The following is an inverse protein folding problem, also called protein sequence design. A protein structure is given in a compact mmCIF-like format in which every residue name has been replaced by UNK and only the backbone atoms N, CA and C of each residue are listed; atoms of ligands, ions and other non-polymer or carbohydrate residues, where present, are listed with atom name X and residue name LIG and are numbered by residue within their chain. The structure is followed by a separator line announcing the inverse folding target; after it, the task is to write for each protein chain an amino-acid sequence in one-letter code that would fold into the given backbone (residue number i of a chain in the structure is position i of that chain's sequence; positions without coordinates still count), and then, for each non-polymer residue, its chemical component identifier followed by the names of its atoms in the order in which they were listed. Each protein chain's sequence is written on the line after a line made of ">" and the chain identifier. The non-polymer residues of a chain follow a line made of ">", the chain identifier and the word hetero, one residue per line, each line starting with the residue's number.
data_IF_516801531254
#
_entry.id   IF_516801531254
#
_cell.length_a   1.000
_cell.length_b   1.000
_cell.length_c   1.000
_cell.angle_alpha   90.00
_cell.angle_beta   90.00
_cell.angle_gamma   90.00
#
_symmetry.space_group_name_H-M   'P 1'
#
loop_
_entity.id
_entity.type
_entity.pdbx_description
1 polymer ?
2 non-polymer ?
3 non-polymer ?
4 non-polymer ?
5 non-polymer ?
6 water ?
#
# COMPACT_ATOMS: atom_id res chain seq x y z
N UNK A 10 26.55 -19.17 -5.19
CA UNK A 10 25.86 -18.59 -4.04
C UNK A 10 26.73 -17.53 -3.37
N UNK A 11 28.04 -17.79 -3.36
CA UNK A 11 28.98 -16.82 -2.79
C UNK A 11 28.97 -15.51 -3.55
N UNK A 12 28.94 -15.57 -4.89
CA UNK A 12 28.83 -14.35 -5.68
C UNK A 12 27.60 -13.54 -5.28
N UNK A 13 26.47 -14.22 -5.08
CA UNK A 13 25.25 -13.51 -4.73
C UNK A 13 25.39 -12.80 -3.38
N UNK A 14 25.96 -13.50 -2.40
CA UNK A 14 26.15 -12.91 -1.08
C UNK A 14 27.09 -11.70 -1.15
N UNK A 15 28.18 -11.81 -1.94
CA UNK A 15 29.10 -10.69 -2.06
C UNK A 15 28.38 -9.48 -2.65
N UNK A 16 27.55 -9.70 -3.66
CA UNK A 16 26.82 -8.59 -4.26
C UNK A 16 25.82 -8.01 -3.27
N UNK A 17 25.11 -8.86 -2.53
CA UNK A 17 24.11 -8.34 -1.60
C UNK A 17 24.75 -7.47 -0.54
N UNK A 18 26.02 -7.73 -0.19
CA UNK A 18 26.68 -6.90 0.80
C UNK A 18 26.86 -5.47 0.30
N UNK A 19 26.80 -5.26 -1.02
CA UNK A 19 26.98 -3.93 -1.60
C UNK A 19 25.67 -3.17 -1.74
N UNK A 20 24.53 -3.85 -1.62
CA UNK A 20 23.24 -3.21 -1.87
C UNK A 20 22.91 -2.30 -0.69
N UNK A 21 22.55 -1.06 -1.00
CA UNK A 21 22.16 -0.11 0.04
C UNK A 21 20.67 0.14 0.00
N UNK A 22 20.14 0.66 1.11
CA UNK A 22 18.73 1.04 1.14
C UNK A 22 18.45 2.10 0.08
N UNK A 23 19.38 3.05 -0.11
CA UNK A 23 19.22 4.05 -1.14
C UNK A 23 19.07 3.44 -2.53
N UNK A 24 19.89 2.44 -2.85
CA UNK A 24 19.78 1.80 -4.16
C UNK A 24 18.43 1.08 -4.32
N UNK A 25 17.97 0.42 -3.25
CA UNK A 25 16.66 -0.21 -3.30
C UNK A 25 15.57 0.82 -3.53
N UNK A 26 15.70 2.00 -2.93
CA UNK A 26 14.64 3.00 -3.03
C UNK A 26 14.60 3.63 -4.40
N UNK A 27 15.76 3.74 -5.04
CA UNK A 27 15.87 4.51 -6.25
C UNK A 27 15.97 3.67 -7.51
N UNK A 28 16.46 2.45 -7.41
CA UNK A 28 16.61 1.61 -8.59
C UNK A 28 16.34 0.15 -8.22
N UNK A 29 15.14 -0.17 -7.76
CA UNK A 29 14.90 -1.54 -7.29
C UNK A 29 14.85 -2.58 -8.40
N UNK A 30 14.41 -2.21 -9.61
CA UNK A 30 14.10 -3.27 -10.57
C UNK A 30 15.30 -4.16 -10.90
N UNK A 31 16.51 -3.63 -11.14
CA UNK A 31 17.62 -4.53 -11.46
C UNK A 31 18.02 -5.39 -10.27
N UNK A 32 17.78 -4.92 -9.05
CA UNK A 32 18.08 -5.72 -7.89
C UNK A 32 17.14 -6.91 -7.82
N UNK A 33 15.84 -6.65 -7.94
CA UNK A 33 14.88 -7.75 -7.88
C UNK A 33 15.03 -8.68 -9.07
N UNK A 34 15.40 -8.16 -10.23
CA UNK A 34 15.61 -9.04 -11.37
C UNK A 34 16.69 -10.07 -11.06
N UNK A 35 17.76 -9.64 -10.40
CA UNK A 35 18.83 -10.57 -10.06
C UNK A 35 18.40 -11.51 -8.94
N UNK A 36 17.68 -10.98 -7.94
CA UNK A 36 17.22 -11.84 -6.85
C UNK A 36 16.30 -12.93 -7.36
N UNK A 37 15.41 -12.61 -8.32
CA UNK A 37 14.51 -13.65 -8.79
C UNK A 37 15.29 -14.79 -9.40
N UNK A 38 16.41 -14.47 -10.07
CA UNK A 38 17.25 -15.49 -10.68
C UNK A 38 18.12 -16.23 -9.67
N UNK A 39 18.67 -15.52 -8.68
CA UNK A 39 19.72 -16.11 -7.86
C UNK A 39 19.37 -16.39 -6.42
N UNK A 40 18.32 -15.78 -5.88
CA UNK A 40 18.05 -15.95 -4.47
C UNK A 40 16.59 -15.58 -4.21
N UNK A 41 15.66 -16.52 -4.46
CA UNK A 41 14.24 -16.23 -4.24
C UNK A 41 13.90 -15.66 -2.87
N UNK A 42 14.60 -16.11 -1.83
CA UNK A 42 14.57 -15.46 -0.53
C UNK A 42 16.02 -15.12 -0.21
N UNK A 43 16.27 -13.87 0.18
CA UNK A 43 17.63 -13.41 0.38
C UNK A 43 17.71 -12.48 1.59
N UNK A 44 18.84 -12.54 2.29
CA UNK A 44 19.09 -11.61 3.38
C UNK A 44 19.66 -10.32 2.81
N UNK A 45 19.05 -9.20 3.16
CA UNK A 45 19.51 -7.87 2.73
C UNK A 45 20.20 -7.21 3.92
N UNK A 46 21.52 -7.26 4.02
CA UNK A 46 22.17 -6.71 5.23
C UNK A 46 21.82 -5.26 5.48
N UNK A 47 21.66 -4.47 4.42
CA UNK A 47 21.40 -3.04 4.63
C UNK A 47 20.07 -2.81 5.34
N UNK A 48 19.13 -3.75 5.22
CA UNK A 48 17.82 -3.63 5.82
C UNK A 48 17.63 -4.56 7.00
N UNK A 49 18.63 -5.37 7.33
CA UNK A 49 18.53 -6.31 8.45
C UNK A 49 17.25 -7.14 8.33
N UNK A 50 17.02 -7.72 7.15
CA UNK A 50 15.79 -8.47 6.93
C UNK A 50 15.93 -9.33 5.68
N UNK A 51 15.07 -10.33 5.59
CA UNK A 51 14.93 -11.12 4.38
C UNK A 51 13.96 -10.45 3.43
N UNK A 52 14.09 -10.77 2.15
CA UNK A 52 13.11 -10.38 1.15
C UNK A 52 12.87 -11.56 0.23
N UNK A 53 11.60 -11.81 -0.05
CA UNK A 53 11.18 -12.83 -1.01
C UNK A 53 10.86 -12.13 -2.33
N UNK A 54 11.40 -12.64 -3.44
CA UNK A 54 11.33 -11.92 -4.71
C UNK A 54 10.59 -12.65 -5.82
N UNK A 55 10.47 -13.98 -5.78
CA UNK A 55 9.75 -14.66 -6.84
C UNK A 55 8.28 -14.77 -6.47
N UNK A 56 7.49 -15.09 -7.48
CA UNK A 56 6.08 -15.37 -7.25
C UNK A 56 5.91 -16.51 -6.25
N UNK A 57 6.55 -17.65 -6.51
CA UNK A 57 6.30 -18.76 -5.60
C UNK A 57 6.86 -18.51 -4.20
N UNK A 58 7.98 -17.80 -4.04
CA UNK A 58 8.44 -17.56 -2.68
C UNK A 58 7.45 -16.66 -1.94
N UNK A 59 7.00 -15.58 -2.60
CA UNK A 59 6.04 -14.68 -1.98
C UNK A 59 4.74 -15.40 -1.67
N UNK A 60 4.21 -16.16 -2.64
CA UNK A 60 2.90 -16.77 -2.42
C UNK A 60 2.98 -17.79 -1.31
N UNK A 61 4.02 -18.61 -1.32
CA UNK A 61 4.14 -19.67 -0.32
C UNK A 61 4.25 -19.08 1.08
N UNK A 62 5.14 -18.10 1.25
CA UNK A 62 5.33 -17.54 2.58
C UNK A 62 4.08 -16.78 3.01
N UNK A 63 3.45 -16.07 2.07
CA UNK A 63 2.24 -15.32 2.41
C UNK A 63 1.14 -16.25 2.91
N UNK A 64 0.96 -17.37 2.21
CA UNK A 64 -0.18 -18.23 2.45
C UNK A 64 0.04 -19.18 3.63
N UNK A 65 1.29 -19.56 3.89
CA UNK A 65 1.58 -20.65 4.83
C UNK A 65 1.42 -20.15 6.25
N UNK A 66 0.24 -20.40 6.82
CA UNK A 66 -0.08 -19.94 8.16
C UNK A 66 0.48 -20.86 9.22
N UNK A 67 1.03 -21.99 8.81
CA UNK A 67 1.57 -22.95 9.76
C UNK A 67 3.00 -22.57 10.11
N UNK A 68 3.80 -22.19 9.11
CA UNK A 68 5.22 -21.91 9.31
C UNK A 68 5.54 -20.43 9.40
N UNK A 69 4.61 -19.57 9.04
CA UNK A 69 4.84 -18.14 9.07
C UNK A 69 3.62 -17.47 9.69
N UNK A 70 3.86 -16.39 10.39
CA UNK A 70 2.82 -15.54 10.92
C UNK A 70 2.89 -14.18 10.24
N UNK A 71 1.84 -13.38 10.45
CA UNK A 71 1.81 -12.01 9.96
C UNK A 71 3.05 -11.24 10.33
N UNK A 72 3.51 -10.40 9.41
CA UNK A 72 4.76 -9.73 9.58
C UNK A 72 4.73 -8.54 10.51
N UNK A 73 5.93 -8.17 10.92
CA UNK A 73 6.18 -6.92 11.63
C UNK A 73 7.67 -6.61 11.50
N UNK A 74 8.09 -5.52 12.15
CA UNK A 74 9.48 -5.08 12.09
C UNK A 74 9.64 -4.00 13.16
N UNK A 75 10.85 -3.61 13.50
CA UNK A 75 10.99 -2.48 14.44
C UNK A 75 10.37 -1.19 13.91
N UNK A 76 10.30 -1.01 12.59
CA UNK A 76 9.61 0.16 12.04
C UNK A 76 8.11 0.05 12.27
N UNK A 77 7.52 -1.15 12.04
CA UNK A 77 6.10 -1.29 12.29
C UNK A 77 5.79 -0.94 13.73
N UNK A 78 6.62 -1.44 14.66
CA UNK A 78 6.32 -1.21 16.07
C UNK A 78 6.42 0.26 16.44
N UNK A 79 7.41 0.97 15.90
CA UNK A 79 7.59 2.40 16.18
C UNK A 79 6.48 3.22 15.56
N UNK A 80 6.09 2.89 14.32
CA UNK A 80 5.21 3.72 13.51
C UNK A 80 3.75 3.39 13.75
N UNK A 81 3.44 2.10 13.87
CA UNK A 81 2.07 1.63 13.99
C UNK A 81 1.72 1.21 15.39
N UNK A 82 2.64 0.60 16.10
CA UNK A 82 2.38 -0.06 17.36
C UNK A 82 2.58 -1.56 17.23
N UNK A 83 2.53 -2.24 18.37
CA UNK A 83 2.97 -3.63 18.40
C UNK A 83 1.96 -4.57 17.75
N UNK A 84 0.71 -4.53 18.21
CA UNK A 84 -0.26 -5.58 17.87
C UNK A 84 -1.21 -5.10 16.76
N UNK A 85 -0.68 -4.97 15.56
CA UNK A 85 -1.45 -4.49 14.43
C UNK A 85 -2.02 -5.65 13.61
N UNK A 86 -2.97 -5.34 12.73
CA UNK A 86 -3.70 -6.37 12.02
C UNK A 86 -2.79 -7.18 11.11
N UNK A 87 -1.75 -6.54 10.54
CA UNK A 87 -0.85 -7.28 9.65
C UNK A 87 -0.16 -8.41 10.38
N UNK A 88 0.21 -8.19 11.63
CA UNK A 88 0.90 -9.19 12.41
C UNK A 88 0.01 -10.18 13.12
N UNK A 89 -1.29 -9.91 13.16
CA UNK A 89 -2.20 -10.70 13.98
C UNK A 89 -2.52 -12.03 13.33
N UNK A 90 -2.86 -13.00 14.19
CA UNK A 90 -3.24 -14.35 13.78
C UNK A 90 -4.39 -14.83 14.63
N UNK A 91 -4.94 -15.98 14.25
CA UNK A 91 -5.97 -16.63 15.04
C UNK A 91 -7.17 -15.74 15.31
N UNK A 92 -7.71 -15.89 16.50
CA UNK A 92 -8.91 -15.14 16.88
C UNK A 92 -8.66 -13.63 16.88
N UNK A 93 -7.47 -13.19 17.27
CA UNK A 93 -7.20 -11.77 17.29
C UNK A 93 -7.30 -11.19 15.88
N UNK A 94 -6.73 -11.90 14.91
CA UNK A 94 -6.84 -11.46 13.53
C UNK A 94 -8.28 -11.49 13.05
N UNK A 95 -9.01 -12.58 13.35
CA UNK A 95 -10.39 -12.64 12.91
C UNK A 95 -11.25 -11.56 13.56
N UNK A 96 -10.93 -11.18 14.81
CA UNK A 96 -11.66 -10.11 15.47
C UNK A 96 -11.37 -8.76 14.82
N UNK A 97 -10.10 -8.50 14.46
CA UNK A 97 -9.76 -7.24 13.80
C UNK A 97 -10.37 -7.19 12.41
N UNK A 98 -10.36 -8.32 11.68
CA UNK A 98 -11.00 -8.35 10.38
C UNK A 98 -12.51 -8.12 10.52
N UNK A 99 -13.13 -8.67 11.57
CA UNK A 99 -14.54 -8.40 11.80
C UNK A 99 -14.81 -6.92 12.00
N UNK A 100 -13.86 -6.20 12.61
CA UNK A 100 -14.03 -4.77 12.82
C UNK A 100 -13.95 -4.01 11.50
N UNK A 101 -12.91 -4.27 10.69
CA UNK A 101 -12.61 -3.41 9.56
C UNK A 101 -13.19 -3.89 8.22
N UNK A 102 -13.51 -5.19 8.08
CA UNK A 102 -13.93 -5.69 6.77
C UNK A 102 -15.32 -5.27 6.29
N UNK A 103 -16.36 -5.30 7.12
CA UNK A 103 -17.74 -5.12 6.60
C UNK A 103 -17.91 -3.84 5.79
N UNK A 104 -17.41 -2.68 6.24
CA UNK A 104 -17.63 -1.45 5.43
C UNK A 104 -16.96 -1.51 4.07
N UNK A 105 -15.98 -2.38 3.90
CA UNK A 105 -15.22 -2.45 2.67
C UNK A 105 -15.77 -3.49 1.71
N UNK A 106 -16.89 -4.14 2.06
CA UNK A 106 -17.46 -5.12 1.15
C UNK A 106 -18.39 -4.42 0.16
N UNK A 107 -18.46 -4.94 -1.07
CA UNK A 107 -19.33 -4.31 -2.08
C UNK A 107 -20.75 -4.06 -1.63
N UNK A 108 -21.35 -4.97 -0.86
CA UNK A 108 -22.72 -4.77 -0.41
C UNK A 108 -22.85 -3.49 0.42
N UNK A 109 -21.79 -3.12 1.14
CA UNK A 109 -21.79 -1.91 1.95
C UNK A 109 -21.44 -0.66 1.15
N UNK A 110 -20.39 -0.72 0.32
CA UNK A 110 -19.87 0.49 -0.30
C UNK A 110 -20.54 0.83 -1.63
N UNK A 111 -21.21 -0.12 -2.26
CA UNK A 111 -21.81 0.12 -3.57
C UNK A 111 -22.59 1.42 -3.67
N UNK A 112 -23.53 1.72 -2.76
CA UNK A 112 -24.24 3.00 -2.87
C UNK A 112 -23.33 4.21 -2.78
N UNK A 113 -22.26 4.14 -1.99
CA UNK A 113 -21.39 5.30 -1.81
C UNK A 113 -20.63 5.68 -3.07
N UNK A 114 -20.52 4.76 -4.04
CA UNK A 114 -19.75 5.07 -5.24
C UNK A 114 -20.34 6.27 -5.98
N UNK A 115 -21.64 6.26 -6.22
CA UNK A 115 -22.25 7.39 -6.90
C UNK A 115 -22.64 8.50 -5.94
N UNK A 116 -23.02 8.17 -4.71
CA UNK A 116 -23.44 9.20 -3.76
C UNK A 116 -22.27 9.98 -3.19
N UNK A 117 -21.10 9.36 -3.04
CA UNK A 117 -20.01 10.03 -2.35
C UNK A 117 -18.72 10.06 -3.17
N UNK A 118 -18.31 8.91 -3.72
CA UNK A 118 -17.02 8.85 -4.40
C UNK A 118 -17.00 9.75 -5.64
N UNK A 119 -17.96 9.57 -6.55
CA UNK A 119 -17.93 10.38 -7.76
C UNK A 119 -18.05 11.87 -7.47
N UNK A 120 -18.92 12.35 -6.57
CA UNK A 120 -18.92 13.79 -6.27
C UNK A 120 -17.60 14.27 -5.69
N UNK A 121 -16.94 13.45 -4.87
CA UNK A 121 -15.64 13.84 -4.36
C UNK A 121 -14.64 13.97 -5.51
N UNK A 122 -14.61 12.97 -6.39
CA UNK A 122 -13.72 13.03 -7.56
C UNK A 122 -13.99 14.29 -8.37
N UNK A 123 -15.27 14.59 -8.62
CA UNK A 123 -15.59 15.72 -9.46
C UNK A 123 -15.23 17.04 -8.81
N UNK A 124 -15.26 17.11 -7.47
CA UNK A 124 -14.83 18.33 -6.79
C UNK A 124 -13.36 18.62 -7.07
N UNK A 125 -12.51 17.61 -6.92
CA UNK A 125 -11.10 17.80 -7.23
C UNK A 125 -10.87 18.03 -8.73
N UNK A 126 -11.67 17.37 -9.57
CA UNK A 126 -11.58 17.60 -11.01
C UNK A 126 -11.87 19.05 -11.35
N UNK A 127 -12.93 19.60 -10.76
CA UNK A 127 -13.31 20.98 -11.08
C UNK A 127 -12.22 21.96 -10.66
N UNK A 128 -11.49 21.65 -9.59
CA UNK A 128 -10.46 22.58 -9.12
C UNK A 128 -9.27 22.68 -10.08
N UNK A 129 -9.01 21.64 -10.88
CA UNK A 129 -7.91 21.73 -11.85
C UNK A 129 -8.38 22.10 -13.24
N UNK A 130 -9.69 22.08 -13.51
CA UNK A 130 -10.19 22.31 -14.86
C UNK A 130 -9.89 23.74 -15.31
N UNK A 131 -9.52 23.88 -16.58
CA UNK A 131 -9.19 25.17 -17.14
C UNK A 131 -7.74 25.58 -17.00
N UNK A 132 -6.95 24.86 -16.20
CA UNK A 132 -5.54 25.19 -16.07
C UNK A 132 -4.72 24.68 -17.23
N UNK A 133 -5.18 23.62 -17.90
CA UNK A 133 -4.38 23.01 -18.93
C UNK A 133 -3.14 22.31 -18.44
N UNK A 134 -2.99 22.19 -17.13
CA UNK A 134 -1.84 21.56 -16.48
C UNK A 134 -2.17 21.26 -15.03
N UNK A 135 -1.47 20.27 -14.48
CA UNK A 135 -1.62 19.96 -13.07
C UNK A 135 -0.48 19.03 -12.71
N UNK A 136 -0.24 18.91 -11.42
CA UNK A 136 0.61 17.88 -10.84
C UNK A 136 -0.36 16.90 -10.18
N UNK A 137 -0.62 15.79 -10.86
CA UNK A 137 -1.77 14.94 -10.50
C UNK A 137 -1.67 14.32 -9.11
N UNK A 138 -0.46 14.11 -8.57
CA UNK A 138 -0.42 13.52 -7.23
C UNK A 138 -1.02 14.44 -6.19
N UNK A 139 -0.46 15.63 -6.04
CA UNK A 139 -0.98 16.52 -5.01
C UNK A 139 -2.34 17.09 -5.40
N UNK A 140 -2.59 17.29 -6.69
CA UNK A 140 -3.77 18.03 -7.10
C UNK A 140 -4.98 17.13 -7.31
N UNK A 141 -4.79 15.83 -7.46
CA UNK A 141 -5.90 15.02 -7.91
C UNK A 141 -5.94 13.65 -7.24
N UNK A 142 -4.95 12.81 -7.49
CA UNK A 142 -5.01 11.44 -7.01
C UNK A 142 -4.94 11.35 -5.50
N UNK A 143 -3.99 12.06 -4.87
CA UNK A 143 -3.90 11.96 -3.40
C UNK A 143 -5.13 12.53 -2.72
N UNK A 144 -5.60 13.74 -3.06
CA UNK A 144 -6.82 14.22 -2.39
C UNK A 144 -7.99 13.29 -2.60
N UNK A 145 -8.15 12.74 -3.80
CA UNK A 145 -9.23 11.78 -4.03
C UNK A 145 -9.06 10.56 -3.14
N UNK A 146 -7.86 10.00 -3.10
CA UNK A 146 -7.65 8.77 -2.35
C UNK A 146 -7.92 9.02 -0.87
N UNK A 147 -7.34 10.09 -0.32
CA UNK A 147 -7.47 10.28 1.12
C UNK A 147 -8.88 10.64 1.50
N UNK A 148 -9.58 11.39 0.64
CA UNK A 148 -10.94 11.81 0.97
C UNK A 148 -11.89 10.63 0.84
N UNK A 149 -11.80 9.89 -0.28
CA UNK A 149 -12.74 8.79 -0.49
C UNK A 149 -12.54 7.68 0.53
N UNK A 150 -11.30 7.42 0.95
CA UNK A 150 -11.07 6.41 1.97
C UNK A 150 -11.26 6.99 3.37
N UNK A 151 -10.71 8.18 3.62
CA UNK A 151 -10.84 8.77 4.93
C UNK A 151 -12.28 8.92 5.35
N UNK A 152 -13.16 9.24 4.41
CA UNK A 152 -14.57 9.46 4.72
C UNK A 152 -15.27 8.17 5.12
N UNK A 153 -14.68 7.01 4.86
CA UNK A 153 -15.32 5.75 5.19
C UNK A 153 -14.61 5.00 6.31
N UNK A 154 -13.56 5.58 6.90
CA UNK A 154 -12.85 4.97 8.01
C UNK A 154 -12.88 5.85 9.26
N UNK A 155 -13.81 6.80 9.34
CA UNK A 155 -13.99 7.61 10.54
C UNK A 155 -13.30 8.95 10.54
N UNK A 156 -12.70 9.35 9.41
CA UNK A 156 -11.88 10.55 9.34
C UNK A 156 -12.50 11.63 8.46
N UNK A 157 -13.83 11.68 8.40
CA UNK A 157 -14.50 12.69 7.57
C UNK A 157 -14.08 14.10 7.96
N UNK A 158 -13.81 14.35 9.25
CA UNK A 158 -13.52 15.68 9.74
C UNK A 158 -12.03 16.01 9.76
N UNK A 159 -11.19 15.18 9.17
CA UNK A 159 -9.77 15.46 9.00
C UNK A 159 -9.57 15.92 7.56
N UNK A 160 -9.00 17.11 7.37
CA UNK A 160 -8.87 17.64 6.02
C UNK A 160 -7.85 16.85 5.19
N UNK A 161 -7.93 17.00 3.87
CA UNK A 161 -7.11 16.20 2.97
C UNK A 161 -5.63 16.53 3.14
N UNK A 162 -5.29 17.79 3.39
CA UNK A 162 -3.88 18.13 3.64
C UNK A 162 -3.32 17.34 4.80
N UNK A 163 -4.09 17.24 5.89
CA UNK A 163 -3.63 16.51 7.07
C UNK A 163 -3.55 15.01 6.79
N UNK A 164 -4.58 14.45 6.14
CA UNK A 164 -4.55 13.03 5.81
C UNK A 164 -3.37 12.69 4.93
N UNK A 165 -3.05 13.56 3.97
CA UNK A 165 -1.90 13.31 3.12
C UNK A 165 -0.62 13.38 3.93
N UNK A 166 -0.50 14.39 4.80
CA UNK A 166 0.69 14.45 5.65
C UNK A 166 0.82 13.20 6.51
N UNK A 167 -0.29 12.73 7.08
CA UNK A 167 -0.24 11.53 7.91
C UNK A 167 0.26 10.32 7.13
N UNK A 168 -0.33 10.05 5.97
CA UNK A 168 0.08 8.81 5.30
C UNK A 168 1.52 8.92 4.84
N UNK A 169 1.94 10.11 4.42
CA UNK A 169 3.33 10.24 3.97
C UNK A 169 4.27 10.03 5.14
N UNK A 170 3.93 10.57 6.33
CA UNK A 170 4.79 10.43 7.50
C UNK A 170 4.89 8.98 7.96
N UNK A 171 3.75 8.27 7.99
CA UNK A 171 3.77 6.87 8.42
C UNK A 171 4.51 6.02 7.41
N UNK A 172 4.30 6.29 6.11
CA UNK A 172 4.98 5.52 5.08
C UNK A 172 6.48 5.76 5.14
N UNK A 173 6.89 7.02 5.37
CA UNK A 173 8.31 7.32 5.53
C UNK A 173 8.90 6.56 6.73
N UNK A 174 8.13 6.47 7.82
CA UNK A 174 8.58 5.72 8.98
C UNK A 174 8.80 4.24 8.67
N UNK A 175 7.85 3.61 7.97
CA UNK A 175 8.04 2.20 7.63
C UNK A 175 9.26 2.03 6.73
N UNK A 176 9.48 2.98 5.81
CA UNK A 176 10.59 2.89 4.88
C UNK A 176 11.93 3.18 5.54
N UNK A 177 11.93 3.62 6.79
CA UNK A 177 13.15 4.02 7.48
C UNK A 177 13.86 2.79 8.04
N UNK A 178 14.34 1.95 7.11
CA UNK A 178 14.78 0.61 7.46
C UNK A 178 16.29 0.43 7.47
N UNK A 179 17.06 1.49 7.26
CA UNK A 179 18.52 1.34 7.27
C UNK A 179 18.96 0.96 8.67
N UNK A 180 19.66 -0.17 8.78
CA UNK A 180 20.04 -0.71 10.07
C UNK A 180 21.45 -1.27 9.92
N UNK A 181 22.21 -1.26 11.02
CA UNK A 181 23.54 -1.83 10.99
C UNK A 181 23.48 -3.36 11.15
N UNK A 182 24.65 -3.98 11.24
CA UNK A 182 24.69 -5.45 11.33
C UNK A 182 23.99 -5.96 12.58
N UNK A 183 23.94 -5.15 13.64
CA UNK A 183 23.30 -5.50 14.90
C UNK A 183 21.81 -5.21 14.89
N UNK A 184 21.28 -4.66 13.79
CA UNK A 184 19.87 -4.33 13.74
C UNK A 184 19.50 -3.01 14.37
N UNK A 185 20.48 -2.15 14.62
CA UNK A 185 20.21 -0.83 15.17
C UNK A 185 19.96 0.18 14.05
N UNK A 186 18.96 1.04 14.26
CA UNK A 186 18.63 2.06 13.27
C UNK A 186 19.78 3.01 13.06
N UNK A 187 20.11 3.23 11.79
CA UNK A 187 21.09 4.22 11.37
C UNK A 187 20.51 5.63 11.47
N UNK A 188 19.24 5.80 11.10
CA UNK A 188 18.59 7.10 10.98
C UNK A 188 17.33 7.11 11.86
N UNK A 189 17.49 7.12 13.18
CA UNK A 189 16.29 7.22 14.03
C UNK A 189 15.53 8.52 13.86
N UNK A 190 16.19 9.60 13.43
CA UNK A 190 15.48 10.84 13.20
C UNK A 190 14.43 10.75 12.11
N UNK A 191 14.54 9.75 11.23
CA UNK A 191 13.55 9.57 10.18
C UNK A 191 12.18 9.18 10.69
N UNK A 192 12.06 8.83 11.98
CA UNK A 192 10.76 8.59 12.60
C UNK A 192 10.07 9.84 13.08
N UNK A 193 10.72 11.00 13.08
CA UNK A 193 10.07 12.18 13.64
C UNK A 193 8.75 12.50 12.97
N UNK A 194 8.61 12.43 11.64
CA UNK A 194 7.27 12.70 11.05
C UNK A 194 6.23 11.73 11.54
N UNK A 195 6.56 10.44 11.64
CA UNK A 195 5.61 9.45 12.13
C UNK A 195 5.24 9.67 13.60
N UNK A 196 6.20 10.10 14.42
CA UNK A 196 5.89 10.39 15.82
C UNK A 196 4.91 11.56 15.89
N UNK A 197 5.16 12.59 15.10
CA UNK A 197 4.27 13.75 15.10
C UNK A 197 2.89 13.37 14.58
N UNK A 198 2.84 12.61 13.48
CA UNK A 198 1.55 12.20 12.95
C UNK A 198 0.83 11.29 13.93
N UNK A 199 1.55 10.38 14.59
CA UNK A 199 0.92 9.49 15.55
C UNK A 199 0.23 10.24 16.66
N UNK A 200 0.89 11.26 17.20
CA UNK A 200 0.27 12.06 18.27
C UNK A 200 -0.97 12.77 17.77
N UNK A 201 -0.94 13.28 16.54
CA UNK A 201 -2.12 13.96 15.99
C UNK A 201 -3.25 12.96 15.74
N UNK A 202 -2.91 11.77 15.24
CA UNK A 202 -3.91 10.73 14.99
C UNK A 202 -4.59 10.35 16.30
N UNK A 203 -3.80 10.13 17.35
CA UNK A 203 -4.38 9.75 18.63
C UNK A 203 -5.26 10.86 19.16
N UNK A 204 -4.85 12.13 18.97
CA UNK A 204 -5.64 13.23 19.49
C UNK A 204 -6.97 13.37 18.75
N UNK A 205 -7.03 12.97 17.47
CA UNK A 205 -8.30 12.96 16.75
C UNK A 205 -9.14 11.76 17.19
N UNK A 206 -8.52 10.58 17.27
CA UNK A 206 -9.28 9.35 17.44
C UNK A 206 -9.72 9.13 18.89
N UNK A 207 -8.88 9.48 19.86
CA UNK A 207 -9.21 9.22 21.26
C UNK A 207 -10.57 9.79 21.68
N UNK A 208 -10.88 11.08 21.44
CA UNK A 208 -12.20 11.57 21.86
C UNK A 208 -13.33 10.86 21.14
N UNK A 209 -13.17 10.59 19.84
CA UNK A 209 -14.20 9.89 19.10
C UNK A 209 -14.42 8.49 19.66
N UNK A 210 -13.32 7.79 19.97
CA UNK A 210 -13.43 6.44 20.52
C UNK A 210 -14.13 6.47 21.87
N UNK A 211 -13.73 7.40 22.74
CA UNK A 211 -14.37 7.49 24.06
C UNK A 211 -15.85 7.77 23.91
N UNK A 212 -16.22 8.70 23.03
CA UNK A 212 -17.63 9.03 22.83
C UNK A 212 -18.41 7.84 22.28
N UNK A 213 -17.90 7.24 21.20
CA UNK A 213 -18.65 6.19 20.52
C UNK A 213 -18.65 4.88 21.30
N UNK A 214 -17.67 4.68 22.19
CA UNK A 214 -17.68 3.49 23.03
C UNK A 214 -18.91 3.47 23.92
N UNK A 215 -19.29 4.63 24.44
CA UNK A 215 -20.44 4.75 25.33
C UNK A 215 -21.75 5.01 24.60
N UNK A 216 -21.70 5.71 23.46
CA UNK A 216 -22.89 6.07 22.69
C UNK A 216 -22.68 5.73 21.23
N UNK A 217 -22.89 4.48 20.84
CA UNK A 217 -22.69 4.08 19.44
C UNK A 217 -23.68 4.78 18.51
N UNK A 218 -23.25 5.02 17.28
CA UNK A 218 -24.06 5.77 16.34
C UNK A 218 -24.09 5.20 14.91
N UNK A 219 -23.56 4.00 14.68
CA UNK A 219 -23.61 3.46 13.34
C UNK A 219 -22.54 3.94 12.39
N UNK A 220 -21.69 4.87 12.81
CA UNK A 220 -20.60 5.33 11.96
C UNK A 220 -19.48 4.29 11.92
N UNK A 221 -18.49 4.54 11.07
CA UNK A 221 -17.42 3.56 10.85
C UNK A 221 -16.69 3.22 12.14
N UNK A 222 -16.28 4.24 12.90
CA UNK A 222 -15.54 3.99 14.12
C UNK A 222 -16.40 3.30 15.16
N UNK A 223 -17.70 3.62 15.18
CA UNK A 223 -18.61 2.93 16.09
C UNK A 223 -18.65 1.44 15.80
N UNK A 224 -18.68 1.08 14.51
CA UNK A 224 -18.64 -0.32 14.13
C UNK A 224 -17.31 -0.96 14.52
N UNK A 225 -16.20 -0.24 14.32
CA UNK A 225 -14.91 -0.81 14.71
C UNK A 225 -14.91 -1.16 16.19
N UNK A 226 -15.58 -0.34 17.00
CA UNK A 226 -15.60 -0.58 18.44
C UNK A 226 -16.58 -1.67 18.82
N UNK A 227 -17.74 -1.73 18.17
CA UNK A 227 -18.84 -2.52 18.68
C UNK A 227 -19.16 -3.74 17.84
N UNK A 228 -18.76 -3.81 16.58
CA UNK A 228 -19.26 -4.88 15.73
C UNK A 228 -18.64 -6.21 16.13
N UNK A 229 -19.48 -7.22 16.33
CA UNK A 229 -19.01 -8.53 16.75
C UNK A 229 -18.59 -8.62 18.20
N UNK A 230 -18.97 -7.65 19.02
CA UNK A 230 -18.58 -7.60 20.41
C UNK A 230 -19.81 -7.69 21.32
N UNK A 231 -19.66 -8.25 22.52
CA UNK A 231 -20.77 -8.21 23.48
C UNK A 231 -21.08 -6.77 23.86
N UNK A 232 -22.34 -6.52 24.17
CA UNK A 232 -22.70 -5.23 24.74
C UNK A 232 -22.02 -5.11 26.09
N UNK A 233 -21.13 -4.13 26.22
CA UNK A 233 -20.34 -3.99 27.42
C UNK A 233 -18.91 -4.47 27.30
N UNK A 234 -18.52 -5.02 26.16
CA UNK A 234 -17.12 -5.37 25.90
C UNK A 234 -16.71 -4.87 24.51
N UNK A 235 -16.83 -3.56 24.26
CA UNK A 235 -16.31 -3.01 23.00
C UNK A 235 -14.79 -3.09 22.98
N UNK A 236 -14.26 -3.06 21.77
CA UNK A 236 -12.81 -2.97 21.60
C UNK A 236 -12.31 -1.67 22.23
N UNK A 237 -11.10 -1.73 22.77
CA UNK A 237 -10.51 -0.54 23.36
C UNK A 237 -9.65 0.18 22.33
N UNK A 238 -9.27 1.42 22.67
CA UNK A 238 -8.40 2.18 21.80
C UNK A 238 -7.14 1.39 21.45
N UNK A 239 -6.46 0.82 22.46
CA UNK A 239 -5.20 0.16 22.11
C UNK A 239 -5.41 -1.10 21.29
N UNK A 240 -6.56 -1.77 21.43
CA UNK A 240 -6.81 -2.92 20.57
C UNK A 240 -6.92 -2.53 19.11
N UNK A 241 -7.37 -1.31 18.82
CA UNK A 241 -7.63 -0.88 17.46
C UNK A 241 -6.55 0.01 16.89
N UNK A 242 -5.89 0.83 17.71
CA UNK A 242 -5.10 1.93 17.16
C UNK A 242 -4.01 1.47 16.22
N UNK A 243 -3.22 0.43 16.52
CA UNK A 243 -2.17 0.04 15.55
C UNK A 243 -2.75 -0.36 14.21
N UNK A 244 -3.92 -1.03 14.21
CA UNK A 244 -4.57 -1.40 12.96
C UNK A 244 -5.15 -0.19 12.25
N UNK A 245 -5.69 0.77 13.00
CA UNK A 245 -6.14 2.01 12.36
C UNK A 245 -4.97 2.73 11.71
N UNK A 246 -3.78 2.68 12.31
CA UNK A 246 -2.62 3.30 11.68
C UNK A 246 -2.20 2.55 10.42
N UNK A 247 -2.34 1.22 10.40
CA UNK A 247 -2.11 0.46 9.17
C UNK A 247 -2.98 1.01 8.05
N UNK A 248 -4.25 1.28 8.36
CA UNK A 248 -5.18 1.75 7.34
C UNK A 248 -4.94 3.21 6.99
N UNK A 249 -4.62 4.05 7.97
CA UNK A 249 -4.28 5.45 7.69
C UNK A 249 -3.10 5.51 6.74
N UNK A 250 -2.13 4.61 6.90
CA UNK A 250 -1.01 4.56 5.98
C UNK A 250 -1.48 4.05 4.62
N UNK A 251 -1.85 2.76 4.55
CA UNK A 251 -2.04 2.13 3.25
C UNK A 251 -3.40 2.41 2.64
N UNK A 252 -4.44 2.49 3.46
CA UNK A 252 -5.74 2.82 2.90
C UNK A 252 -5.72 4.17 2.21
N UNK A 253 -4.97 5.12 2.77
CA UNK A 253 -4.93 6.47 2.22
C UNK A 253 -3.91 6.58 1.11
N UNK A 254 -2.77 5.89 1.22
CA UNK A 254 -1.71 6.03 0.22
C UNK A 254 -1.97 5.18 -1.02
N UNK A 255 -2.38 3.95 -0.84
CA UNK A 255 -2.30 3.01 -1.95
C UNK A 255 -3.24 3.33 -3.10
N UNK A 256 -4.50 3.75 -2.87
CA UNK A 256 -5.36 4.04 -4.03
C UNK A 256 -4.80 5.12 -4.92
N UNK A 257 -4.23 6.18 -4.34
CA UNK A 257 -3.61 7.21 -5.15
C UNK A 257 -2.45 6.67 -5.98
N UNK A 258 -1.68 5.75 -5.40
CA UNK A 258 -0.61 5.13 -6.15
C UNK A 258 -1.14 4.21 -7.25
N UNK A 259 -2.22 3.47 -7.00
CA UNK A 259 -2.81 2.68 -8.07
C UNK A 259 -3.20 3.57 -9.24
N UNK A 260 -3.85 4.70 -8.95
CA UNK A 260 -4.24 5.62 -10.01
C UNK A 260 -3.03 6.11 -10.76
N UNK A 261 -1.99 6.51 -10.02
CA UNK A 261 -0.82 7.12 -10.64
C UNK A 261 -0.04 6.09 -11.45
N UNK A 262 0.12 4.88 -10.93
CA UNK A 262 0.82 3.84 -11.65
C UNK A 262 0.08 3.49 -12.94
N UNK A 263 -1.26 3.45 -12.88
CA UNK A 263 -2.03 3.09 -14.05
C UNK A 263 -1.96 4.19 -15.10
N UNK A 264 -2.08 5.45 -14.65
CA UNK A 264 -1.93 6.57 -15.56
C UNK A 264 -0.56 6.56 -16.21
N UNK A 265 0.50 6.43 -15.41
CA UNK A 265 1.85 6.44 -15.94
C UNK A 265 2.07 5.26 -16.89
N UNK A 266 1.63 4.08 -16.50
CA UNK A 266 1.79 2.93 -17.39
C UNK A 266 1.08 3.14 -18.71
N UNK A 267 -0.12 3.71 -18.68
CA UNK A 267 -0.84 3.98 -19.92
C UNK A 267 -0.06 4.93 -20.81
N UNK A 268 0.59 5.95 -20.24
CA UNK A 268 1.30 6.91 -21.10
C UNK A 268 2.44 6.24 -21.85
N UNK A 269 2.98 5.13 -21.33
CA UNK A 269 4.04 4.44 -22.05
C UNK A 269 3.51 3.66 -23.24
N UNK A 270 2.19 3.55 -23.39
CA UNK A 270 1.55 2.79 -24.47
C UNK A 270 0.53 3.71 -25.13
N UNK A 271 0.98 4.60 -26.01
CA UNK A 271 0.08 5.66 -26.53
C UNK A 271 -1.22 5.13 -27.12
N UNK A 272 -1.17 4.03 -27.87
CA UNK A 272 -2.40 3.51 -28.45
C UNK A 272 -3.34 2.98 -27.38
N UNK A 273 -2.78 2.39 -26.32
CA UNK A 273 -3.62 1.88 -25.25
C UNK A 273 -4.23 3.02 -24.44
N UNK A 274 -3.44 4.06 -24.16
CA UNK A 274 -3.98 5.25 -23.49
C UNK A 274 -5.14 5.81 -24.28
N UNK A 275 -4.95 6.00 -25.60
CA UNK A 275 -6.03 6.55 -26.40
C UNK A 275 -7.27 5.68 -26.30
N UNK A 276 -7.10 4.36 -26.43
CA UNK A 276 -8.22 3.44 -26.36
C UNK A 276 -8.97 3.56 -25.05
N UNK A 277 -8.24 3.65 -23.93
CA UNK A 277 -8.88 3.75 -22.63
C UNK A 277 -9.63 5.06 -22.47
N UNK A 278 -9.05 6.18 -22.94
CA UNK A 278 -9.73 7.46 -22.75
C UNK A 278 -11.06 7.49 -23.48
N UNK A 279 -11.23 6.68 -24.52
CA UNK A 279 -12.44 6.69 -25.31
C UNK A 279 -13.33 5.49 -25.03
N UNK A 280 -12.92 4.58 -24.15
CA UNK A 280 -13.73 3.42 -23.81
C UNK A 280 -13.44 3.12 -22.34
N UNK A 281 -14.26 3.71 -21.46
CA UNK A 281 -14.04 3.57 -20.03
C UNK A 281 -14.25 2.15 -19.55
N UNK A 282 -14.90 1.28 -20.33
CA UNK A 282 -15.04 -0.10 -19.92
C UNK A 282 -13.70 -0.83 -19.84
N UNK A 283 -12.64 -0.26 -20.40
CA UNK A 283 -11.31 -0.85 -20.31
C UNK A 283 -10.58 -0.44 -19.04
N UNK A 284 -11.14 0.44 -18.25
CA UNK A 284 -10.43 0.96 -17.09
C UNK A 284 -10.15 -0.14 -16.06
N UNK A 285 -11.10 -1.03 -15.73
CA UNK A 285 -10.76 -2.07 -14.75
C UNK A 285 -9.55 -2.88 -15.16
N UNK A 286 -9.45 -3.26 -16.45
CA UNK A 286 -8.29 -4.02 -16.90
C UNK A 286 -7.03 -3.18 -16.82
N UNK A 287 -7.12 -1.90 -17.17
CA UNK A 287 -5.95 -1.03 -17.06
C UNK A 287 -5.48 -0.93 -15.61
N UNK A 288 -6.43 -0.77 -14.68
CA UNK A 288 -6.11 -0.63 -13.27
C UNK A 288 -5.47 -1.89 -12.71
N UNK A 289 -5.94 -3.05 -13.14
CA UNK A 289 -5.33 -4.30 -12.72
C UNK A 289 -3.90 -4.39 -13.22
N UNK A 290 -3.68 -4.02 -14.49
CA UNK A 290 -2.33 -4.03 -15.04
C UNK A 290 -1.46 -3.01 -14.33
N UNK A 291 -2.02 -1.85 -13.95
CA UNK A 291 -1.25 -0.87 -13.20
C UNK A 291 -0.74 -1.44 -11.89
N UNK A 292 -1.58 -2.18 -11.16
CA UNK A 292 -1.15 -2.80 -9.92
C UNK A 292 -0.04 -3.82 -10.16
N UNK A 293 -0.16 -4.61 -11.23
CA UNK A 293 0.88 -5.59 -11.52
C UNK A 293 2.18 -4.91 -11.90
N UNK A 294 2.08 -3.86 -12.72
CA UNK A 294 3.25 -3.23 -13.32
C UNK A 294 4.03 -2.38 -12.32
N UNK A 295 3.35 -1.78 -11.34
CA UNK A 295 4.09 -1.00 -10.33
C UNK A 295 3.32 -1.13 -9.02
N UNK A 296 3.52 -2.29 -8.36
CA UNK A 296 2.67 -2.63 -7.23
C UNK A 296 2.88 -1.63 -6.11
N UNK A 297 1.82 -0.95 -5.64
CA UNK A 297 2.04 0.13 -4.66
C UNK A 297 2.66 -0.38 -3.38
N UNK A 298 2.19 -1.50 -2.86
CA UNK A 298 2.83 -2.13 -1.70
C UNK A 298 3.84 -3.10 -2.29
N UNK A 299 4.96 -2.53 -2.70
CA UNK A 299 5.90 -3.27 -3.54
C UNK A 299 6.60 -4.35 -2.74
N UNK A 300 7.08 -3.99 -1.54
CA UNK A 300 7.70 -4.98 -0.66
C UNK A 300 7.34 -4.80 0.80
N UNK A 301 6.41 -3.90 1.15
CA UNK A 301 6.14 -3.62 2.56
C UNK A 301 5.23 -4.65 3.22
N UNK A 302 4.68 -5.62 2.47
CA UNK A 302 4.06 -6.77 3.11
C UNK A 302 5.15 -7.64 3.72
N UNK A 303 4.82 -8.38 4.77
CA UNK A 303 5.86 -9.16 5.42
C UNK A 303 5.24 -10.30 6.21
N UNK A 304 6.07 -11.29 6.51
CA UNK A 304 5.73 -12.36 7.44
C UNK A 304 6.91 -12.56 8.38
N UNK A 305 6.67 -13.27 9.48
CA UNK A 305 7.71 -13.72 10.40
C UNK A 305 7.69 -15.24 10.45
N UNK A 306 8.85 -15.91 10.48
CA UNK A 306 8.86 -17.37 10.62
C UNK A 306 8.38 -17.77 12.01
N UNK A 307 7.58 -18.83 12.07
CA UNK A 307 7.18 -19.34 13.37
C UNK A 307 8.15 -20.38 13.91
N UNK A 308 8.98 -20.93 13.03
CA UNK A 308 10.05 -21.85 13.39
C UNK A 308 11.18 -21.62 12.39
N UNK A 309 12.34 -22.20 12.70
CA UNK A 309 13.43 -22.14 11.74
C UNK A 309 13.01 -22.83 10.46
N UNK A 310 13.23 -22.16 9.32
CA UNK A 310 12.78 -22.68 8.04
C UNK A 310 13.73 -22.21 6.95
N UNK A 311 14.09 -23.13 6.07
CA UNK A 311 15.09 -22.86 5.05
C UNK A 311 14.44 -22.86 3.68
N UNK A 312 14.64 -21.77 2.94
CA UNK A 312 14.37 -21.74 1.52
C UNK A 312 15.64 -21.40 0.75
N UNK A 313 16.17 -22.37 0.03
CA UNK A 313 17.40 -22.13 -0.69
C UNK A 313 18.53 -21.90 0.29
N UNK A 314 19.27 -20.81 0.08
CA UNK A 314 20.33 -20.42 0.99
C UNK A 314 19.84 -19.66 2.21
N UNK A 315 18.55 -19.37 2.30
CA UNK A 315 17.99 -18.53 3.37
C UNK A 315 17.47 -19.42 4.47
N UNK A 316 18.12 -19.39 5.63
CA UNK A 316 17.60 -20.08 6.81
C UNK A 316 17.01 -19.00 7.71
N UNK A 317 15.70 -18.86 7.63
CA UNK A 317 15.01 -17.85 8.42
C UNK A 317 14.68 -18.35 9.82
N UNK A 318 14.71 -17.41 10.76
CA UNK A 318 14.54 -17.72 12.16
C UNK A 318 13.40 -16.90 12.74
N UNK A 319 12.75 -17.40 13.78
CA UNK A 319 11.70 -16.61 14.43
C UNK A 319 12.18 -15.23 14.81
N UNK A 320 11.28 -14.26 14.68
CA UNK A 320 11.58 -12.88 15.01
C UNK A 320 12.14 -12.07 13.87
N UNK A 321 12.60 -12.70 12.77
CA UNK A 321 13.19 -11.96 11.68
C UNK A 321 12.12 -11.54 10.68
N UNK A 322 12.22 -10.31 10.17
CA UNK A 322 11.27 -9.87 9.16
C UNK A 322 11.55 -10.50 7.82
N UNK A 323 10.50 -11.03 7.16
CA UNK A 323 10.59 -11.51 5.79
C UNK A 323 9.68 -10.62 4.97
N UNK A 324 10.26 -9.62 4.29
CA UNK A 324 9.47 -8.78 3.40
C UNK A 324 9.07 -9.60 2.18
N UNK A 325 7.84 -9.41 1.73
CA UNK A 325 7.35 -10.08 0.53
C UNK A 325 7.32 -9.06 -0.59
N UNK A 326 8.23 -9.18 -1.55
CA UNK A 326 8.22 -8.23 -2.66
C UNK A 326 7.21 -8.70 -3.69
N UNK A 327 5.94 -8.44 -3.40
CA UNK A 327 4.88 -8.68 -4.36
C UNK A 327 5.12 -7.91 -5.64
N UNK A 328 5.73 -6.73 -5.57
CA UNK A 328 6.02 -6.01 -6.78
C UNK A 328 7.01 -6.74 -7.67
N UNK A 329 7.99 -7.42 -7.06
CA UNK A 329 8.90 -8.26 -7.81
C UNK A 329 8.21 -9.52 -8.32
N UNK A 330 7.39 -10.15 -7.47
CA UNK A 330 6.61 -11.30 -7.89
C UNK A 330 5.77 -10.96 -9.11
N UNK A 331 5.17 -9.78 -9.12
CA UNK A 331 4.34 -9.33 -10.23
C UNK A 331 5.15 -8.98 -11.46
N UNK A 332 6.47 -8.95 -11.32
CA UNK A 332 7.41 -8.73 -12.40
C UNK A 332 8.22 -9.98 -12.71
N UNK A 333 7.74 -11.13 -12.26
CA UNK A 333 8.49 -12.38 -12.40
C UNK A 333 8.36 -12.93 -13.82
N UNK A 334 9.50 -13.06 -14.51
CA UNK A 334 9.56 -13.56 -15.89
C UNK A 334 9.05 -14.99 -16.02
N UNK A 335 9.03 -15.76 -14.94
CA UNK A 335 8.51 -17.13 -15.01
C UNK A 335 7.00 -17.18 -15.01
N UNK A 336 6.35 -16.05 -14.71
CA UNK A 336 4.91 -15.97 -14.58
C UNK A 336 4.30 -15.09 -15.67
N UNK A 337 5.00 -14.02 -16.05
CA UNK A 337 4.48 -13.06 -17.01
C UNK A 337 5.48 -12.90 -18.14
N UNK A 338 4.97 -12.63 -19.33
CA UNK A 338 5.81 -12.39 -20.49
C UNK A 338 6.12 -10.91 -20.56
N UNK A 339 7.41 -10.58 -20.62
CA UNK A 339 7.87 -9.20 -20.59
C UNK A 339 7.17 -8.41 -19.48
N UNK A 340 7.39 -8.79 -18.22
CA UNK A 340 6.64 -8.18 -17.12
C UNK A 340 7.02 -6.74 -16.87
N UNK A 341 8.13 -6.26 -17.42
CA UNK A 341 8.56 -4.90 -17.22
C UNK A 341 7.74 -3.89 -17.99
N UNK A 342 6.94 -4.32 -18.96
CA UNK A 342 6.13 -3.48 -19.84
C UNK A 342 4.72 -3.39 -19.28
N UNK A 343 4.10 -2.21 -19.37
CA UNK A 343 2.68 -2.09 -19.10
C UNK A 343 1.94 -2.54 -20.35
N UNK A 344 1.00 -3.47 -20.20
CA UNK A 344 0.25 -3.94 -21.36
C UNK A 344 -1.20 -4.14 -20.96
N UNK A 345 -2.05 -3.23 -21.44
CA UNK A 345 -3.49 -3.30 -21.21
C UNK A 345 -4.07 -4.67 -21.58
N UNK A 346 -3.55 -5.28 -22.64
CA UNK A 346 -4.04 -6.55 -23.16
C UNK A 346 -3.18 -7.73 -22.73
N UNK A 347 -2.44 -7.58 -21.63
CA UNK A 347 -1.66 -8.68 -21.10
C UNK A 347 -2.52 -9.92 -20.92
N UNK A 348 -1.97 -11.08 -21.27
CA UNK A 348 -2.62 -12.37 -21.00
C UNK A 348 -3.08 -12.42 -19.54
N UNK A 349 -4.29 -12.92 -19.34
CA UNK A 349 -4.90 -12.92 -18.01
C UNK A 349 -4.11 -13.77 -17.03
N UNK A 350 -3.82 -13.21 -15.86
CA UNK A 350 -3.20 -13.96 -14.79
C UNK A 350 -3.39 -13.14 -13.53
N UNK A 351 -3.59 -13.76 -12.37
CA UNK A 351 -3.71 -12.99 -11.12
C UNK A 351 -2.42 -12.25 -10.84
N UNK A 352 -2.52 -11.29 -9.92
CA UNK A 352 -1.34 -10.64 -9.39
C UNK A 352 -1.39 -10.69 -7.86
N UNK A 353 -0.27 -10.31 -7.25
CA UNK A 353 -0.13 -10.34 -5.79
C UNK A 353 -0.16 -8.93 -5.18
N UNK A 354 -0.62 -7.92 -5.92
CA UNK A 354 -0.56 -6.55 -5.40
C UNK A 354 -1.45 -6.34 -4.18
N UNK A 355 -2.48 -7.16 -3.99
CA UNK A 355 -3.29 -7.12 -2.77
C UNK A 355 -2.91 -8.22 -1.77
N UNK A 356 -1.82 -8.93 -2.03
CA UNK A 356 -1.49 -10.10 -1.23
C UNK A 356 -2.36 -11.29 -1.59
N UNK A 357 -2.42 -12.23 -0.65
CA UNK A 357 -3.05 -13.52 -0.88
C UNK A 357 -3.24 -14.19 0.47
N UNK A 358 -4.16 -15.15 0.53
CA UNK A 358 -4.35 -15.89 1.75
C UNK A 358 -5.10 -15.10 2.81
N UNK A 359 -4.90 -15.50 4.07
CA UNK A 359 -5.70 -14.95 5.16
C UNK A 359 -5.46 -13.46 5.40
N UNK A 360 -4.30 -12.91 5.00
CA UNK A 360 -4.01 -11.49 5.14
C UNK A 360 -4.34 -10.68 3.89
N UNK A 361 -5.06 -11.27 2.92
CA UNK A 361 -5.43 -10.55 1.70
C UNK A 361 -6.05 -9.20 2.06
N UNK A 362 -5.61 -8.15 1.38
CA UNK A 362 -6.08 -6.79 1.61
C UNK A 362 -7.58 -6.70 1.82
N UNK A 363 -7.99 -6.13 2.97
CA UNK A 363 -9.40 -5.92 3.24
C UNK A 363 -10.05 -4.95 2.26
N UNK A 364 -9.25 -4.05 1.70
CA UNK A 364 -9.74 -3.05 0.75
C UNK A 364 -9.68 -3.45 -0.70
N UNK A 365 -9.47 -4.74 -0.98
CA UNK A 365 -9.19 -5.15 -2.36
C UNK A 365 -10.35 -4.96 -3.30
N UNK A 366 -11.60 -4.92 -2.80
CA UNK A 366 -12.73 -4.63 -3.66
C UNK A 366 -13.01 -3.14 -3.76
N UNK A 367 -12.82 -2.39 -2.66
CA UNK A 367 -13.17 -0.97 -2.66
C UNK A 367 -12.16 -0.16 -3.44
N UNK A 368 -10.86 -0.42 -3.26
CA UNK A 368 -9.86 0.44 -3.88
C UNK A 368 -9.99 0.52 -5.40
N UNK A 369 -10.15 -0.58 -6.13
CA UNK A 369 -10.26 -0.46 -7.60
C UNK A 369 -11.47 0.33 -8.05
N UNK A 370 -12.52 0.45 -7.22
CA UNK A 370 -13.67 1.27 -7.58
C UNK A 370 -13.39 2.76 -7.43
N UNK A 371 -12.69 3.15 -6.35
CA UNK A 371 -12.26 4.54 -6.21
C UNK A 371 -11.38 4.92 -7.39
N UNK A 372 -10.40 4.05 -7.73
CA UNK A 372 -9.48 4.37 -8.81
C UNK A 372 -10.20 4.44 -10.14
N UNK A 373 -11.14 3.53 -10.38
CA UNK A 373 -11.90 3.57 -11.62
C UNK A 373 -12.62 4.90 -11.78
N UNK A 374 -13.31 5.36 -10.74
CA UNK A 374 -14.06 6.60 -10.86
C UNK A 374 -13.13 7.78 -11.04
N UNK A 375 -11.98 7.77 -10.34
CA UNK A 375 -11.02 8.85 -10.49
C UNK A 375 -10.53 8.94 -11.94
N UNK A 376 -10.21 7.80 -12.55
CA UNK A 376 -9.70 7.85 -13.92
C UNK A 376 -10.81 8.11 -14.94
N UNK A 377 -12.01 7.56 -14.71
CA UNK A 377 -13.14 7.85 -15.60
C UNK A 377 -13.34 9.36 -15.74
N UNK A 378 -13.39 10.07 -14.61
CA UNK A 378 -13.67 11.50 -14.66
C UNK A 378 -12.51 12.26 -15.28
N UNK A 379 -11.29 11.85 -14.98
CA UNK A 379 -10.13 12.55 -15.52
C UNK A 379 -10.09 12.43 -17.05
N UNK A 380 -10.26 11.21 -17.56
CA UNK A 380 -10.17 10.99 -18.99
C UNK A 380 -11.37 11.54 -19.75
N UNK A 381 -12.56 11.55 -19.14
CA UNK A 381 -13.71 12.19 -19.77
C UNK A 381 -13.48 13.69 -19.90
N UNK A 382 -12.94 14.31 -18.86
CA UNK A 382 -12.75 15.77 -18.88
C UNK A 382 -11.62 16.17 -19.79
N UNK A 383 -10.52 15.42 -19.78
CA UNK A 383 -9.28 15.81 -20.45
C UNK A 383 -8.79 14.66 -21.32
N UNK A 384 -9.49 14.37 -22.42
CA UNK A 384 -9.05 13.24 -23.26
C UNK A 384 -7.69 13.45 -23.90
N UNK A 385 -7.22 14.70 -24.01
CA UNK A 385 -5.91 14.99 -24.58
C UNK A 385 -4.80 14.99 -23.55
N UNK A 386 -5.08 14.56 -22.31
CA UNK A 386 -4.09 14.64 -21.25
C UNK A 386 -2.83 13.89 -21.62
N UNK A 387 -1.69 14.42 -21.19
CA UNK A 387 -0.38 13.84 -21.49
C UNK A 387 0.60 14.32 -20.44
N UNK A 388 1.72 13.61 -20.32
CA UNK A 388 2.80 14.10 -19.45
C UNK A 388 3.40 15.37 -20.04
N UNK A 389 3.84 16.26 -19.15
CA UNK A 389 4.49 17.47 -19.59
C UNK A 389 5.94 17.17 -19.90
N UNK A 390 6.39 17.32 -21.17
CA UNK A 390 7.78 16.98 -21.51
C UNK A 390 8.83 17.83 -20.79
N UNK A 391 8.43 18.93 -20.15
CA UNK A 391 9.38 19.76 -19.43
C UNK A 391 9.69 19.20 -18.05
N UNK A 392 9.02 18.13 -17.65
CA UNK A 392 9.25 17.50 -16.37
C UNK A 392 9.61 16.05 -16.62
N UNK A 393 10.32 15.47 -15.67
CA UNK A 393 10.44 14.02 -15.60
C UNK A 393 9.53 13.51 -14.50
N UNK A 394 9.16 12.25 -14.57
CA UNK A 394 8.33 11.63 -13.55
C UNK A 394 9.26 10.94 -12.56
N UNK A 395 9.40 11.44 -11.32
CA UNK A 395 10.20 10.72 -10.32
C UNK A 395 9.36 9.60 -9.72
N UNK A 396 9.91 8.39 -9.76
CA UNK A 396 9.30 7.24 -9.11
C UNK A 396 10.24 6.81 -7.99
N UNK A 397 9.69 6.41 -6.86
CA UNK A 397 10.52 6.17 -5.70
C UNK A 397 9.94 5.04 -4.83
N UNK A 398 10.84 4.27 -4.22
CA UNK A 398 10.51 3.36 -3.15
C UNK A 398 10.62 1.90 -3.55
N UNK A 399 10.98 1.07 -2.57
CA UNK A 399 10.91 -0.37 -2.72
C UNK A 399 9.94 -1.02 -1.74
N UNK A 400 9.72 -0.41 -0.58
CA UNK A 400 8.72 -0.94 0.35
C UNK A 400 7.34 -0.49 -0.12
N UNK A 401 7.07 0.83 -0.07
CA UNK A 401 5.98 1.44 -0.81
C UNK A 401 6.58 2.13 -2.02
N UNK A 402 6.03 1.86 -3.22
CA UNK A 402 6.56 2.42 -4.46
C UNK A 402 5.46 3.16 -5.21
N UNK A 403 5.79 4.34 -5.73
CA UNK A 403 4.89 4.99 -6.65
C UNK A 403 5.50 6.26 -7.18
N UNK A 404 4.84 6.87 -8.17
CA UNK A 404 5.30 8.15 -8.68
C UNK A 404 5.15 9.21 -7.60
N UNK A 405 6.13 10.10 -7.53
CA UNK A 405 6.09 11.19 -6.58
C UNK A 405 5.45 12.44 -7.16
N UNK A 406 5.45 12.57 -8.49
CA UNK A 406 4.86 13.70 -9.18
C UNK A 406 4.37 13.18 -10.51
N UNK A 407 3.32 13.82 -11.01
CA UNK A 407 2.80 13.51 -12.35
C UNK A 407 2.36 14.82 -12.98
N UNK A 408 3.35 15.54 -13.51
CA UNK A 408 3.08 16.80 -14.20
C UNK A 408 2.48 16.52 -15.56
N UNK A 409 1.26 17.02 -15.79
CA UNK A 409 0.54 16.78 -17.03
C UNK A 409 0.15 18.08 -17.70
N UNK A 410 -0.15 17.97 -18.99
CA UNK A 410 -0.75 19.03 -19.80
C UNK A 410 -2.00 18.48 -20.46
N UNK A 411 -2.88 19.39 -20.86
CA UNK A 411 -4.00 19.00 -21.69
C UNK A 411 -4.47 20.21 -22.46
N UNK A 412 -5.20 19.94 -23.54
CA UNK A 412 -5.75 20.97 -24.40
C UNK A 412 -7.22 21.24 -24.10
#
# INVERSE_FOLDING_TARGET
>A
GAMTTKHTTAGDTQEWLATVTVEQLENDPYPIFERLRREAPVAWIPAAHAWVASTWEACRTIADDATNFRGGTSPMHERVLGTDHILGAEGETHQDLRAAVDPPLKPRAFRPLLEEQVRPTVRRYLEAIRGQGKAELMADYFEPISVRCVGDVIGLTDVDSDTLRRWFHALARGIANTAMDAEGRFTNPGGFAPADEAGAEIREVLEPLVAKLSAEPDGSALSHYLHHGRPHGDPRTLEQLLPSLKVIILGGLQEPGHQCAATFLGLTTRPEQLKRVTEDATLLPRALTEGLRWMSPVFSASSRLPLREITMGEATMRPGQTVWLSYGSANRDEAVFDRPDVFDLDRATHPHLAFGTGRHLCSGSAYAPQVARIALEELFTAFPSIRLDPAHEVPVWGWLFRGPQRLDVLWD
#
